data_IF_126843167136
#
_entry.id   IF_126843167136
#
_cell.length_a   1.000
_cell.length_b   1.000
_cell.length_c   1.000
_cell.angle_alpha   90.00
_cell.angle_beta   90.00
_cell.angle_gamma   90.00
#
_symmetry.space_group_name_H-M   'P 1'
#
loop_
_entity.id
_entity.type
_entity.pdbx_description
1 polymer ?
#
# COMPACT_ATOMS: atom_id res chain seq x y z
N UNK A 1 13.16 -40.70 4.23
CA UNK A 1 12.32 -39.57 5.38
C UNK A 1 11.38 -38.44 4.63
N UNK A 2 9.74 -38.27 5.37
CA UNK A 2 9.13 -37.74 4.81
C UNK A 2 9.66 -36.22 4.82
N UNK A 3 9.80 -35.23 4.02
CA UNK A 3 10.18 -33.93 3.90
C UNK A 3 9.50 -33.03 4.94
N UNK A 4 9.64 -32.01 5.03
CA UNK A 4 8.80 -30.26 5.55
C UNK A 4 7.99 -30.13 4.29
N UNK A 5 8.69 -29.74 3.32
CA UNK A 5 7.28 -29.70 1.85
C UNK A 5 6.26 -30.66 1.98
N UNK A 6 6.96 -31.84 1.93
CA UNK A 6 5.57 -33.18 1.55
C UNK A 6 4.86 -33.32 2.21
N UNK A 7 5.22 -33.31 3.82
CA UNK A 7 3.85 -32.79 4.74
C UNK A 7 3.29 -32.12 4.74
N UNK A 8 4.21 -30.67 4.26
CA UNK A 8 2.80 -29.43 4.18
C UNK A 8 2.07 -29.45 2.94
N UNK A 9 2.46 -29.93 1.83
CA UNK A 9 1.74 -30.41 0.57
C UNK A 9 0.71 -30.89 0.48
N UNK A 10 0.77 -32.39 1.47
CA UNK A 10 0.05 -32.92 1.75
C UNK A 10 -1.03 -32.53 2.78
N UNK A 11 -1.46 -31.72 3.82
CA UNK A 11 -1.49 -30.65 4.67
C UNK A 11 -2.79 -29.85 3.94
N UNK A 12 -2.04 -29.43 2.67
CA UNK A 12 -2.86 -27.87 2.04
C UNK A 12 -3.75 -29.05 0.95
N UNK A 13 -3.15 -30.04 0.25
CA UNK A 13 -4.14 -31.00 -0.93
C UNK A 13 -5.56 -31.58 0.13
N UNK A 14 -5.69 -31.54 1.57
CA UNK A 14 -6.19 -32.48 2.53
C UNK A 14 -7.63 -31.00 3.31
N UNK A 15 -7.11 -29.76 2.94
CA UNK A 15 -7.66 -28.68 3.48
C UNK A 15 -6.88 -28.50 4.89
N UNK A 16 -6.23 -29.03 5.42
CA UNK A 16 -5.94 -29.00 6.89
C UNK A 16 -4.91 -27.71 7.41
N UNK A 17 -5.28 -27.14 8.17
CA UNK A 17 -4.98 -25.72 8.65
C UNK A 17 -3.32 -26.09 9.39
N UNK A 18 -2.94 -27.37 9.74
CA UNK A 18 -1.71 -27.23 10.16
C UNK A 18 -0.78 -28.91 9.87
N UNK A 19 0.50 -29.04 10.48
CA UNK A 19 1.04 -30.28 10.09
C UNK A 19 1.89 -29.89 11.34
N UNK A 20 2.10 -31.57 11.78
CA UNK A 20 3.20 -31.66 12.65
C UNK A 20 4.72 -31.59 12.19
N UNK A 21 5.49 -31.16 12.49
CA UNK A 21 7.23 -31.37 12.15
C UNK A 21 8.08 -32.39 12.80
N UNK A 22 7.68 -33.47 11.88
CA UNK A 22 8.60 -34.58 13.01
C UNK A 22 10.59 -34.09 13.37
N UNK A 23 11.05 -33.13 12.62
CA UNK A 23 12.44 -33.14 13.70
C UNK A 23 12.57 -32.02 14.77
N UNK A 24 11.06 -31.12 15.23
CA UNK A 24 11.26 -30.30 16.05
C UNK A 24 9.85 -30.51 17.18
N UNK A 25 9.12 -31.44 16.46
CA UNK A 25 7.67 -31.55 17.00
C UNK A 25 7.10 -30.22 17.05
N UNK A 26 7.17 -29.23 16.38
CA UNK A 26 6.32 -27.77 16.36
C UNK A 26 4.93 -28.52 15.43
N UNK A 27 4.15 -27.87 15.64
CA UNK A 27 2.80 -27.66 15.07
C UNK A 27 3.08 -26.17 14.24
N UNK A 28 2.82 -26.69 12.62
CA UNK A 28 3.24 -25.83 11.56
C UNK A 28 2.00 -25.49 10.62
N UNK A 29 1.34 -23.74 10.95
CA UNK A 29 0.60 -23.42 10.12
C UNK A 29 1.02 -23.91 8.53
N UNK A 30 -0.20 -24.52 7.72
CA UNK A 30 0.05 -24.83 6.51
C UNK A 30 -0.23 -22.98 5.41
N UNK A 31 -0.02 -22.98 4.25
CA UNK A 31 -0.27 -21.94 3.89
C UNK A 31 -1.38 -21.88 3.49
N UNK A 32 -2.27 -22.79 3.07
CA UNK A 32 -4.03 -22.71 2.91
C UNK A 32 -4.82 -21.57 4.33
N UNK A 33 -3.81 -22.12 5.53
CA UNK A 33 -4.58 -21.59 6.86
C UNK A 33 -4.23 -20.34 6.81
N UNK A 34 -2.57 -19.87 6.53
CA UNK A 34 -2.41 -18.14 6.46
C UNK A 34 -2.93 -17.43 5.38
N UNK A 35 -3.37 -17.88 4.14
CA UNK A 35 -3.80 -17.23 3.22
C UNK A 35 -5.54 -17.26 3.07
N UNK A 36 -6.19 -18.01 4.27
CA UNK A 36 -7.15 -18.00 5.04
C UNK A 36 -7.39 -16.56 5.78
N UNK A 37 -6.33 -16.64 6.73
CA UNK A 37 -6.16 -15.06 7.52
C UNK A 37 -5.83 -13.70 6.98
N UNK A 38 -5.87 -13.76 5.15
CA UNK A 38 -6.12 -12.45 4.21
C UNK A 38 -4.79 -11.66 5.09
N UNK A 39 -3.99 -12.24 5.84
CA UNK A 39 -2.69 -11.06 6.34
C UNK A 39 -1.33 -11.77 6.73
N UNK A 40 -0.29 -11.13 6.44
CA UNK A 40 0.86 -11.25 6.96
C UNK A 40 1.36 -11.23 8.57
N UNK A 41 1.32 -11.57 9.60
CA UNK A 41 1.46 -11.24 10.83
C UNK A 41 2.94 -10.88 11.41
N UNK A 42 3.96 -10.63 10.83
CA UNK A 42 5.24 -10.31 11.15
C UNK A 42 5.99 -11.23 11.67
N UNK A 43 5.12 -12.67 11.71
CA UNK A 43 6.27 -13.64 12.85
C UNK A 43 6.77 -14.76 12.06
N UNK A 44 7.60 -14.55 10.68
CA UNK A 44 8.48 -14.98 9.81
C UNK A 44 8.09 -16.64 9.67
N UNK A 45 6.35 -17.00 9.64
CA UNK A 45 6.22 -18.61 9.51
C UNK A 45 6.65 -18.92 8.37
N UNK A 46 6.43 -20.28 8.42
CA UNK A 46 7.75 -21.20 7.55
C UNK A 46 7.20 -21.10 5.87
N UNK A 47 5.71 -21.07 5.84
CA UNK A 47 4.66 -21.07 4.77
C UNK A 47 3.69 -20.17 4.36
N UNK A 48 4.63 -18.92 4.80
CA UNK A 48 3.63 -17.79 4.64
C UNK A 48 3.58 -17.23 3.33
N UNK A 49 2.35 -16.91 2.51
CA UNK A 49 1.80 -16.87 1.42
C UNK A 49 2.20 -15.64 0.84
N UNK A 50 2.18 -15.10 1.72
CA UNK A 50 2.77 -13.35 1.46
C UNK A 50 3.91 -12.45 1.46
N UNK A 51 4.63 -13.64 1.37
CA UNK A 51 6.22 -13.71 1.20
C UNK A 51 6.95 -12.83 2.47
N UNK A 52 6.15 -12.95 3.23
CA UNK A 52 6.66 -12.42 4.83
C UNK A 52 6.91 -10.80 4.29
N UNK A 53 6.03 -10.31 3.93
CA UNK A 53 6.13 -8.56 3.45
C UNK A 53 6.05 -7.75 4.79
N UNK A 54 5.59 -8.52 6.14
CA UNK A 54 5.56 -7.92 7.30
C UNK A 54 6.62 -7.58 8.00
N UNK A 55 7.63 -8.86 7.85
CA UNK A 55 8.91 -9.36 8.52
C UNK A 55 9.76 -8.48 8.82
N UNK A 56 10.50 -7.71 9.86
CA UNK A 56 11.16 -6.99 9.59
C UNK A 56 12.88 -7.29 10.02
N UNK A 57 13.28 -8.52 9.25
CA UNK A 57 14.35 -9.02 9.81
C UNK A 57 15.39 -8.51 8.59
N UNK A 58 16.85 -8.64 9.09
CA UNK A 58 17.98 -8.01 8.31
C UNK A 58 18.34 -9.29 7.12
N UNK A 59 18.38 -8.99 5.62
CA UNK A 59 18.59 -10.05 4.39
C UNK A 59 17.10 -10.72 4.44
N UNK A 60 15.89 -10.24 5.13
CA UNK A 60 14.48 -11.20 4.72
C UNK A 60 13.62 -9.98 3.79
N UNK A 61 14.13 -10.06 2.65
CA UNK A 61 13.00 -9.35 1.47
C UNK A 61 12.16 -10.24 1.44
N UNK A 62 11.22 -9.55 0.57
CA UNK A 62 9.97 -10.13 0.12
C UNK A 62 9.92 -10.94 -1.25
N UNK A 63 9.43 -11.86 -1.29
CA UNK A 63 9.23 -12.99 -2.76
C UNK A 63 8.02 -13.40 -2.87
N UNK A 64 7.06 -12.03 -3.18
CA UNK A 64 6.15 -11.96 -4.09
C UNK A 64 6.02 -12.39 -5.15
N UNK A 65 5.52 -13.61 -5.97
CA UNK A 65 5.41 -13.54 -7.40
C UNK A 65 4.01 -13.69 -7.88
N UNK A 66 3.07 -13.78 -7.22
CA UNK A 66 1.78 -13.42 -7.72
C UNK A 66 0.99 -12.11 -6.77
N UNK A 67 0.02 -11.67 -7.63
CA UNK A 67 -0.82 -10.57 -6.66
C UNK A 67 -1.33 -10.62 -5.16
N UNK A 68 -1.32 -9.98 -4.49
CA UNK A 68 -1.74 -10.71 -3.12
C UNK A 68 -2.33 -9.35 -2.58
N UNK A 69 -4.03 -9.96 -1.87
CA UNK A 69 -4.60 -8.96 -1.25
C UNK A 69 -4.63 -9.15 0.44
N UNK A 70 -3.99 -7.67 0.61
CA UNK A 70 -4.04 -8.14 2.38
C UNK A 70 -4.97 -7.18 2.51
N UNK A 71 -5.85 -7.69 4.08
CA UNK A 71 -6.73 -6.77 4.55
C UNK A 71 -8.05 -6.91 3.65
N UNK A 72 -8.60 -8.17 3.77
CA UNK A 72 -9.85 -8.39 2.95
C UNK A 72 -10.99 -8.47 3.54
N UNK A 73 -10.91 -8.67 4.86
CA UNK A 73 -11.99 -8.17 5.86
C UNK A 73 -12.49 -7.25 6.44
N UNK A 74 -11.14 -6.14 5.38
CA UNK A 74 -11.95 -4.50 5.51
C UNK A 74 -13.57 -3.82 4.58
N UNK A 75 -13.76 -5.06 3.97
CA UNK A 75 -14.79 -4.53 3.05
C UNK A 75 -15.83 -5.84 3.61
N UNK A 76 -16.84 -5.04 4.24
CA UNK A 76 -18.26 -5.83 4.96
C UNK A 76 -19.52 -6.07 3.69
N UNK A 77 -19.77 -4.84 2.87
CA UNK A 77 -20.75 -5.21 1.75
C UNK A 77 -20.57 -4.80 0.80
N UNK A 78 -20.44 -5.40 -0.50
CA UNK A 78 -19.71 -5.84 -1.90
C UNK A 78 -20.96 -4.78 -2.82
N UNK A 79 -22.07 -5.03 -2.18
CA UNK A 79 -23.04 -4.81 -3.19
C UNK A 79 -23.67 -3.33 -4.16
N UNK A 80 -22.27 -2.28 -3.19
CA UNK A 80 -22.38 -0.98 -4.42
C UNK A 80 -21.09 -0.78 -5.30
N UNK A 81 -20.74 -2.11 -5.20
CA UNK A 81 -19.04 -2.16 -5.95
C UNK A 81 -18.06 -1.35 -5.29
N UNK A 82 -17.02 -1.76 -6.48
CA UNK A 82 -15.58 -1.16 -5.44
C UNK A 82 -14.73 -0.69 -6.46
N UNK A 83 -14.37 1.24 -5.88
CA UNK A 83 -13.42 1.59 -6.36
C UNK A 83 -12.05 1.27 -6.30
N UNK A 84 -10.90 1.06 -6.93
CA UNK A 84 -9.98 0.70 -7.41
C UNK A 84 -9.34 1.66 -6.99
N UNK A 85 -8.01 2.47 -6.26
CA UNK A 85 -7.30 3.69 -6.07
C UNK A 85 -6.04 2.85 -6.38
N UNK A 86 -5.11 3.47 -7.45
CA UNK A 86 -3.83 3.23 -7.66
C UNK A 86 -3.10 3.69 -6.94
N UNK A 87 -2.43 3.55 -5.67
CA UNK A 87 -1.60 3.51 -4.39
C UNK A 87 -0.54 3.58 -4.84
N UNK A 88 0.60 4.62 -4.89
CA UNK A 88 1.62 5.40 -4.91
C UNK A 88 1.84 4.98 -3.04
N UNK A 89 1.56 5.50 -2.21
CA UNK A 89 1.86 5.67 -0.91
C UNK A 89 2.62 7.48 -0.61
N UNK A 90 2.27 8.13 -1.92
CA UNK A 90 2.53 9.71 -1.94
C UNK A 90 1.42 10.77 -1.50
N UNK A 91 1.58 11.92 -1.58
CA UNK A 91 0.42 12.85 -1.08
C UNK A 91 -0.37 12.82 -2.26
N UNK A 92 -0.33 12.54 -3.45
CA UNK A 92 -1.33 12.87 -4.37
C UNK A 92 -2.28 11.61 -4.08
N UNK A 93 -1.94 10.29 -4.22
CA UNK A 93 -2.72 8.53 -4.26
C UNK A 93 -3.57 9.02 -2.55
N UNK A 94 -2.67 9.53 -1.52
CA UNK A 94 -3.02 10.29 -0.68
C UNK A 94 -4.52 10.76 -0.37
N UNK A 95 -4.66 11.85 -1.17
CA UNK A 95 -5.47 13.20 -1.59
C UNK A 95 -6.50 12.80 -1.67
N UNK A 96 -6.09 11.67 -3.46
CA UNK A 96 -7.62 11.26 -3.81
C UNK A 96 -8.13 10.06 -2.85
N UNK A 97 -7.30 9.22 -2.36
CA UNK A 97 -8.08 8.27 -1.00
C UNK A 97 -9.04 9.08 -0.24
N UNK A 98 -8.42 10.47 0.66
CA UNK A 98 -9.03 11.07 1.44
C UNK A 98 -10.31 11.58 0.71
N UNK A 99 -10.48 11.57 -0.74
CA UNK A 99 -11.55 11.94 -1.23
C UNK A 99 -12.59 11.08 -1.88
N UNK A 100 -11.86 9.94 -2.09
CA UNK A 100 -13.15 8.68 -1.87
C UNK A 100 -13.58 8.20 -0.38
N UNK A 101 -12.85 8.30 0.47
CA UNK A 101 -13.67 7.87 1.78
C UNK A 101 -14.42 8.66 2.26
N UNK A 102 -14.27 10.38 2.25
CA UNK A 102 -15.15 11.37 2.28
C UNK A 102 -16.40 10.79 2.01
N UNK A 103 -17.21 10.14 0.72
CA UNK A 103 -17.85 9.98 -0.07
C UNK A 103 -18.50 8.78 0.86
N UNK A 104 -17.95 7.96 1.64
CA UNK A 104 -18.31 6.68 2.17
C UNK A 104 -18.32 5.50 1.48
N UNK A 105 -17.03 5.02 0.40
CA UNK A 105 -16.84 4.02 -0.89
C UNK A 105 -16.16 3.23 -0.20
N UNK A 106 -16.70 1.83 -1.09
CA UNK A 106 -16.10 0.51 -0.79
C UNK A 106 -14.61 1.02 -2.09
N UNK A 107 -13.22 1.46 -0.99
CA UNK A 107 -12.13 1.51 -1.46
C UNK A 107 -11.04 0.62 -1.60
N UNK A 108 -10.80 -0.06 -2.81
CA UNK A 108 -9.15 -1.12 -2.12
C UNK A 108 -8.38 -0.09 -2.77
N UNK A 109 -6.84 -0.28 -2.47
CA UNK A 109 -5.71 0.20 -3.10
C UNK A 109 -5.38 -1.08 -3.48
N UNK A 110 -4.69 -0.66 -5.12
CA UNK A 110 -3.41 -1.43 -5.82
C UNK A 110 -2.37 -0.83 -6.07
N UNK A 111 -1.07 -1.36 -5.31
CA UNK A 111 0.14 -0.83 -5.70
C UNK A 111 0.73 -1.92 -6.37
N UNK A 112 1.65 -1.43 -7.07
CA UNK A 112 2.52 -2.21 -8.22
C UNK A 112 4.20 -2.04 -8.00
N UNK A 113 5.29 -3.29 -7.49
CA UNK A 113 5.83 -3.22 -7.10
C UNK A 113 7.16 -3.90 -7.47
N UNK A 114 8.66 -3.21 -7.94
CA UNK A 114 9.39 -3.89 -8.37
C UNK A 114 10.01 -5.12 -7.67
N UNK A 115 10.07 -6.68 -8.27
CA UNK A 115 10.10 -7.49 -7.63
C UNK A 115 11.73 -7.70 -7.00
N UNK A 116 13.29 -6.91 -7.97
CA UNK A 116 14.34 -6.88 -7.33
C UNK A 116 14.59 -5.97 -6.03
N UNK A 117 13.66 -4.75 -6.27
CA UNK A 117 14.30 -3.80 -5.62
C UNK A 117 12.99 -3.59 -4.16
N UNK A 118 11.99 -4.66 -3.98
CA UNK A 118 10.90 -4.74 -2.94
C UNK A 118 10.25 -3.11 -2.81
N UNK A 119 10.25 -2.43 -4.17
CA UNK A 119 9.45 -0.91 -4.12
C UNK A 119 8.97 -0.30 -4.94
N UNK A 120 8.02 0.51 -4.75
CA UNK A 120 7.42 1.01 -5.56
C UNK A 120 8.24 1.72 -6.97
N UNK A 121 8.09 1.45 -8.22
CA UNK A 121 9.22 2.27 -8.69
C UNK A 121 8.73 3.44 -8.71
N UNK A 122 9.88 4.18 -9.35
CA UNK A 122 10.12 6.15 -9.57
C UNK A 122 9.28 6.56 -8.10
N UNK A 123 8.81 6.76 -7.22
CA UNK A 123 8.28 6.61 -5.92
C UNK A 123 9.36 6.44 -4.99
N UNK A 124 10.12 5.31 -4.90
CA UNK A 124 11.02 3.96 -4.38
C UNK A 124 10.80 4.41 -2.50
N UNK A 125 9.44 3.66 -2.56
CA UNK A 125 8.91 3.73 -1.33
C UNK A 125 8.90 2.22 -1.02
N UNK A 126 9.65 1.46 -0.04
CA UNK A 126 9.22 0.03 0.48
C UNK A 126 8.07 -0.51 0.30
N UNK A 127 7.66 -1.66 -0.12
CA UNK A 127 6.14 -2.16 -0.02
C UNK A 127 5.93 -2.80 1.68
N UNK A 128 7.21 -2.76 1.97
CA UNK A 128 6.58 -2.74 3.87
C UNK A 128 6.00 -1.53 4.27
N UNK A 129 6.13 -0.33 3.82
CA UNK A 129 5.49 1.21 4.29
C UNK A 129 4.21 1.44 3.24
N UNK A 130 4.05 0.75 2.39
CA UNK A 130 2.86 0.47 1.29
C UNK A 130 1.94 -0.42 2.97
N UNK A 131 2.15 -1.55 3.05
CA UNK A 131 1.52 -2.33 4.19
C UNK A 131 0.73 -1.11 4.83
N UNK A 132 2.11 -0.94 5.61
CA UNK A 132 1.53 -0.11 6.99
C UNK A 132 0.39 0.46 6.71
N UNK A 133 1.01 1.95 5.47
CA UNK A 133 -0.16 2.59 5.03
C UNK A 133 -1.29 2.24 5.10
N UNK A 134 -1.79 1.67 4.02
CA UNK A 134 -2.79 0.55 4.00
C UNK A 134 -3.63 0.12 5.31
N UNK A 135 -3.02 -0.60 5.87
CA UNK A 135 -2.80 -1.15 7.29
C UNK A 135 -3.56 0.49 8.71
N UNK A 136 -2.98 1.00 8.50
CA UNK A 136 -3.29 2.53 9.37
C UNK A 136 -4.34 2.72 8.82
N UNK A 137 -4.66 3.13 7.76
CA UNK A 137 -6.05 3.52 7.20
C UNK A 137 -7.05 3.18 7.11
N UNK A 138 -7.18 1.82 7.25
CA UNK A 138 -8.07 0.47 7.30
C UNK A 138 -8.58 0.44 5.87
N UNK A 139 -7.53 0.47 5.06
CA UNK A 139 -7.97 0.22 3.69
C UNK A 139 -7.31 -1.13 3.40
N UNK A 140 -7.98 -2.23 2.46
CA UNK A 140 -7.62 -2.94 1.87
C UNK A 140 -6.45 -2.73 0.41
N UNK A 141 -5.34 -3.54 0.66
CA UNK A 141 -4.46 -3.41 -0.70
C UNK A 141 -4.06 -4.76 -1.25
N UNK A 142 -3.67 -4.19 -3.13
CA UNK A 142 -3.55 -5.40 -3.63
C UNK A 142 -2.10 -4.90 -3.88
N UNK A 143 -1.07 -5.87 -3.56
CA UNK A 143 0.63 -6.00 -3.83
C UNK A 143 0.66 -6.70 -5.15
N UNK A 144 1.11 -6.15 -6.29
CA UNK A 144 1.52 -6.48 -7.42
C UNK A 144 2.50 -6.57 -7.97
N UNK A 145 3.19 -7.73 -8.02
CA UNK A 145 4.91 -7.83 -8.28
C UNK A 145 5.13 -7.46 -9.79
N UNK A 146 5.98 -6.74 -10.55
CA UNK A 146 6.58 -6.04 -11.20
C UNK A 146 7.73 -6.92 -12.00
N UNK A 147 7.90 -8.02 -12.24
CA UNK A 147 9.08 -8.84 -12.90
C UNK A 147 9.39 -8.54 -14.29
N UNK A 148 10.68 -8.21 -14.75
CA UNK A 148 11.15 -7.72 -15.71
C UNK A 148 10.17 -8.31 -17.15
N UNK A 149 10.28 -9.49 -17.08
CA UNK A 149 9.98 -10.05 -18.62
C UNK A 149 7.66 -9.42 -18.44
N UNK A 150 7.06 -9.27 -17.35
CA UNK A 150 5.80 -9.11 -17.83
C UNK A 150 5.41 -7.54 -17.89
N UNK A 151 4.55 -7.76 -18.41
CA UNK A 151 4.44 -6.10 -19.54
C UNK A 151 3.58 -5.49 -17.91
N UNK A 152 3.57 -3.90 -17.70
CA UNK A 152 2.66 -3.74 -16.94
C UNK A 152 1.38 -3.66 -16.60
N UNK A 153 0.79 -3.65 -17.95
CA UNK A 153 -0.72 -3.86 -18.05
C UNK A 153 -1.31 -5.19 -17.88
N UNK A 154 -0.22 -6.18 -17.94
CA UNK A 154 -1.07 -7.59 -17.98
C UNK A 154 -0.71 -7.52 -16.36
N UNK A 155 0.22 -7.01 -15.47
CA UNK A 155 0.36 -7.47 -14.15
C UNK A 155 -0.46 -6.39 -13.21
N UNK A 156 -1.08 -5.37 -13.85
CA UNK A 156 -1.99 -4.42 -13.05
C UNK A 156 -3.67 -4.90 -13.71
N UNK A 157 -3.90 -6.06 -14.39
CA UNK A 157 -5.27 -6.65 -14.80
C UNK A 157 -5.15 -7.67 -14.33
N UNK A 158 -3.63 -8.50 -14.03
CA UNK A 158 -4.21 -9.65 -13.11
C UNK A 158 -4.10 -9.57 -11.33
N UNK A 159 -3.78 -7.83 -11.01
CA UNK A 159 -4.14 -7.23 -9.56
C UNK A 159 -5.30 -7.12 -9.43
N UNK A 160 -5.66 -6.42 -10.79
CA UNK A 160 -7.74 -6.13 -10.66
C UNK A 160 -8.58 -7.32 -10.25
N UNK A 161 -7.72 -8.27 -11.50
CA UNK A 161 -9.02 -9.63 -11.25
C UNK A 161 -8.85 -10.28 -9.83
N UNK A 162 -7.66 -10.29 -9.27
CA UNK A 162 -7.01 -10.56 -7.55
C UNK A 162 -8.31 -10.24 -6.82
N UNK A 163 -8.27 -8.82 -7.08
CA UNK A 163 -9.05 -8.07 -6.15
C UNK A 163 -10.78 -8.38 -6.03
N UNK A 164 -11.34 -8.63 -7.41
CA UNK A 164 -12.70 -9.01 -7.78
C UNK A 164 -13.00 -10.52 -6.92
N UNK A 165 -11.72 -10.94 -7.53
CA UNK A 165 -12.21 -12.46 -6.88
C UNK A 165 -12.01 -12.54 -5.15
N UNK A 166 -11.28 -11.97 -4.84
CA UNK A 166 -10.65 -12.39 -3.30
C UNK A 166 -11.71 -11.01 -2.12
N UNK A 167 -12.18 -10.31 -3.20
CA UNK A 167 -12.99 -9.19 -2.19
C UNK A 167 -14.75 -9.49 -2.70
N UNK A 168 -14.92 -10.23 -3.81
CA UNK A 168 -16.44 -10.61 -4.06
C UNK A 168 -16.70 -9.36 -4.68
N UNK A 169 -16.13 -8.36 -4.81
CA UNK A 169 -16.77 -7.36 -5.39
C UNK A 169 -16.17 -7.05 -6.91
N UNK A 170 -17.44 -6.40 -7.84
CA UNK A 170 -17.02 -6.27 -8.75
C UNK A 170 -16.32 -4.56 -8.73
N UNK A 171 -15.13 -4.42 -9.78
CA UNK A 171 -14.64 -3.09 -9.81
C UNK A 171 -15.77 -2.10 -11.10
N UNK A 172 -16.49 -0.74 -10.10
CA UNK A 172 -17.14 0.52 -10.77
C UNK A 172 -15.61 1.19 -11.37
N UNK A 173 -15.11 1.43 -10.90
CA UNK A 173 -13.90 2.56 -11.00
C UNK A 173 -12.92 2.50 -10.70
N UNK A 174 -11.60 2.55 -11.58
CA UNK A 174 -10.12 2.38 -11.32
C UNK A 174 -9.54 4.31 -11.25
N UNK A 175 -9.17 4.71 -9.88
CA UNK A 175 -9.28 5.84 -9.50
C UNK A 175 -7.57 6.21 -9.31
N UNK A 176 -7.07 7.54 -9.53
CA UNK A 176 -6.00 7.85 -9.72
C UNK A 176 -6.01 9.40 -9.27
N UNK A 177 -4.81 9.70 -8.62
CA UNK A 177 -4.50 10.81 -7.90
C UNK A 177 -4.11 12.17 -8.89
N UNK A 178 -4.14 11.72 -10.45
CA UNK A 178 -3.83 12.86 -11.46
C UNK A 178 -3.83 14.00 -11.07
N UNK A 179 -3.19 14.96 -11.23
CA UNK A 179 -3.15 16.43 -10.81
C UNK A 179 -3.71 17.22 -12.74
N UNK A 180 -2.89 17.39 -13.55
CA UNK A 180 -2.95 17.90 -15.02
C UNK A 180 -2.73 17.27 -15.82
N UNK A 181 -2.04 15.97 -16.14
CA UNK A 181 -1.80 15.53 -17.14
C UNK A 181 -2.34 15.03 -18.29
N UNK A 182 -2.35 15.46 -19.28
CA UNK A 182 -4.07 15.06 -19.72
C UNK A 182 -3.22 14.23 -21.08
N UNK A 183 -2.25 13.42 -21.20
CA UNK A 183 -1.80 12.71 -21.74
C UNK A 183 -1.85 11.19 -21.01
N UNK A 184 -1.70 11.50 -19.84
CA UNK A 184 -1.67 10.40 -18.98
C UNK A 184 -2.76 9.75 -18.42
N UNK A 185 -3.47 10.87 -18.28
CA UNK A 185 -5.28 10.67 -18.16
C UNK A 185 -5.52 9.51 -19.23
N UNK A 186 -5.74 10.09 -20.67
CA UNK A 186 -5.55 9.96 -21.79
C UNK A 186 -5.11 8.16 -21.80
N UNK A 187 -4.46 8.06 -21.60
CA UNK A 187 -3.46 6.97 -21.76
C UNK A 187 -4.17 5.57 -20.37
N UNK A 188 -4.15 6.08 -19.31
CA UNK A 188 -5.37 5.39 -18.80
C UNK A 188 -6.82 4.62 -19.23
N UNK A 189 -7.59 5.61 -19.68
CA UNK A 189 -8.90 4.96 -20.30
C UNK A 189 -8.34 4.48 -21.36
N UNK A 190 -7.23 4.41 -22.72
CA UNK A 190 -7.26 3.46 -23.24
C UNK A 190 -6.32 2.03 -22.92
N UNK A 191 -5.82 2.67 -21.26
CA UNK A 191 -5.18 0.97 -21.36
C UNK A 191 -6.24 0.26 -20.58
N UNK A 192 -7.31 1.05 -19.86
CA UNK A 192 -8.28 -0.15 -19.26
C UNK A 192 -9.66 0.26 -19.44
N UNK A 193 -9.99 0.17 -21.23
CA UNK A 193 -11.45 0.92 -21.39
C UNK A 193 -12.71 0.23 -20.94
N UNK A 194 -11.98 -0.96 -20.28
CA UNK A 194 -13.62 -1.48 -19.26
C UNK A 194 -13.78 -1.25 -18.07
N UNK A 195 -12.86 -0.39 -17.47
CA UNK A 195 -13.47 0.78 -16.37
C UNK A 195 -13.34 2.36 -16.29
N UNK A 196 -14.18 3.15 -16.06
CA UNK A 196 -14.10 3.97 -15.59
C UNK A 196 -13.06 4.89 -15.21
N UNK A 197 -12.64 5.70 -15.85
CA UNK A 197 -11.39 6.20 -14.88
C UNK A 197 -11.39 7.39 -14.54
N UNK A 198 -11.40 7.65 -12.85
CA UNK A 198 -11.90 8.72 -12.12
C UNK A 198 -10.47 9.36 -11.24
N UNK A 199 -10.70 10.56 -11.07
CA UNK A 199 -9.52 11.38 -11.76
C UNK A 199 -10.19 13.20 -10.50
N UNK A 200 -10.09 13.06 -9.59
CA UNK A 200 -10.89 13.94 -8.56
C UNK A 200 -10.70 15.05 -8.46
N UNK A 201 -8.58 14.72 -8.73
CA UNK A 201 -8.10 15.97 -8.24
C UNK A 201 -8.16 16.35 -9.68
N UNK A 202 -8.13 16.10 -10.52
CA UNK A 202 -7.24 16.83 -12.17
C UNK A 202 -7.99 18.25 -12.58
N UNK A 203 -7.50 19.06 -12.76
CA UNK A 203 -7.69 19.97 -13.31
C UNK A 203 -7.89 21.16 -11.47
N UNK A 204 -7.71 20.54 -10.60
CA UNK A 204 -8.04 21.52 -9.52
C UNK A 204 -6.78 22.67 -8.83
N UNK A 205 -7.37 23.56 -9.37
CA UNK A 205 -6.06 24.90 -8.36
C UNK A 205 -5.35 23.84 -7.16
N UNK A 206 -3.66 24.64 -7.12
CA UNK A 206 -3.43 23.82 -6.18
C UNK A 206 -3.37 24.18 -5.06
N UNK A 207 -3.70 25.74 -5.16
CA UNK A 207 -4.17 26.35 -3.57
C UNK A 207 -5.21 25.46 -2.94
N UNK A 208 -6.26 24.96 -3.64
CA UNK A 208 -7.45 23.86 -2.91
C UNK A 208 -6.83 22.65 -2.77
N UNK A 209 -5.77 22.42 -3.59
CA UNK A 209 -5.27 21.29 -3.25
C UNK A 209 -4.31 21.08 -2.23
N UNK A 210 -4.10 21.70 -1.89
CA UNK A 210 -2.58 21.93 -1.12
C UNK A 210 -3.57 22.16 0.81
N UNK A 211 -4.66 23.23 0.57
CA UNK A 211 -5.99 23.16 1.72
C UNK A 211 -5.99 21.58 2.19
N UNK A 212 -6.47 21.22 0.90
CA UNK A 212 -7.42 20.02 1.12
C UNK A 212 -6.34 18.63 2.13
N UNK A 213 -4.91 18.93 1.09
CA UNK A 213 -3.61 17.77 1.76
C UNK A 213 -3.64 18.44 3.44
N UNK A 214 -3.76 19.71 3.86
CA UNK A 214 -3.42 19.92 5.51
C UNK A 214 -4.19 19.40 5.80
N UNK A 215 -6.15 19.46 5.25
CA UNK A 215 -6.78 18.52 5.99
C UNK A 215 -7.02 17.62 6.50
N UNK A 216 -6.55 16.90 5.28
CA UNK A 216 -6.44 15.29 5.20
C UNK A 216 -4.96 15.22 6.24
N UNK A 217 -4.14 15.79 6.07
CA UNK A 217 -2.77 15.54 7.01
C UNK A 217 -3.28 15.44 8.33
N UNK A 218 -3.90 16.48 8.48
CA UNK A 218 -4.65 16.41 10.26
C UNK A 218 -5.74 15.39 10.39
N UNK A 219 -6.63 15.11 9.82
CA UNK A 219 -7.82 14.31 9.99
C UNK A 219 -7.02 13.08 10.24
N UNK A 220 -6.56 12.36 9.48
CA UNK A 220 -5.81 11.12 9.76
C UNK A 220 -4.54 11.02 10.22
N UNK A 221 -4.75 11.79 10.73
CA UNK A 221 -2.96 11.93 11.84
C UNK A 221 -1.53 11.42 11.25
N UNK A 222 -1.22 11.73 9.82
CA UNK A 222 -0.47 11.44 8.96
C UNK A 222 0.77 12.50 8.78
N UNK A 223 1.72 11.99 8.58
CA UNK A 223 2.85 13.16 8.24
C UNK A 223 3.50 13.14 6.77
N UNK A 224 3.68 13.52 5.87
CA UNK A 224 4.45 13.32 4.29
C UNK A 224 5.76 14.30 4.80
N UNK A 225 6.92 13.00 3.78
CA UNK A 225 8.17 13.55 3.60
C UNK A 225 8.74 12.97 2.14
N UNK A 226 9.73 14.03 1.95
CA UNK A 226 10.52 13.45 0.80
C UNK A 226 10.83 12.09 0.64
N UNK A 227 10.84 11.00 -0.77
CA UNK A 227 10.86 9.80 -0.75
C UNK A 227 11.89 9.57 -1.59
N UNK A 228 12.32 10.73 -2.20
CA UNK A 228 13.77 11.21 -3.22
C UNK A 228 14.42 12.42 -2.63
N UNK A 229 15.76 12.88 -2.96
CA UNK A 229 16.27 13.88 -2.89
C UNK A 229 15.44 15.16 -3.98
N UNK A 230 15.09 15.93 -3.29
CA UNK A 230 14.65 17.32 -3.94
C UNK A 230 15.78 18.37 -4.75
N UNK A 231 15.68 18.25 -5.75
CA UNK A 231 17.47 19.62 -6.28
C UNK A 231 16.04 20.92 -6.71
N UNK A 232 17.24 21.53 -5.68
CA UNK A 232 16.62 23.43 -5.70
C UNK A 232 17.58 24.03 -6.50
N UNK A 233 17.57 25.05 -7.21
CA UNK A 233 18.98 25.84 -7.64
C UNK A 233 20.11 25.95 -6.72
N UNK A 234 19.49 26.10 -5.28
CA UNK A 234 20.48 26.36 -3.80
C UNK A 234 21.00 25.22 -3.31
N UNK A 235 20.20 24.15 -3.49
CA UNK A 235 20.44 23.47 -2.55
C UNK A 235 19.53 21.75 -2.47
N UNK A 236 20.18 20.66 -2.13
CA UNK A 236 19.80 19.29 -2.70
C UNK A 236 18.60 18.81 -0.98
N UNK A 237 17.69 18.86 -0.99
CA UNK A 237 16.83 18.64 0.02
C UNK A 237 16.83 17.00 0.38
N UNK A 238 17.42 16.11 1.14
CA UNK A 238 17.35 14.73 1.35
C UNK A 238 15.98 14.19 1.51
N UNK A 239 16.34 12.71 1.51
CA UNK A 239 15.17 12.31 1.80
C UNK A 239 14.95 12.40 3.13
N UNK A 240 13.48 11.80 3.50
CA UNK A 240 13.24 12.52 5.02
C UNK A 240 12.22 13.88 5.51
N UNK A 241 12.59 14.54 4.15
CA UNK A 241 12.65 15.89 4.43
C UNK A 241 11.19 16.15 4.51
N UNK A 242 10.67 16.92 5.58
CA UNK A 242 8.88 16.90 5.92
C UNK A 242 8.44 18.21 4.54
N UNK A 243 7.64 17.33 4.13
CA UNK A 243 6.80 18.16 2.99
C UNK A 243 5.61 18.73 3.95
N UNK A 244 5.79 20.08 4.26
CA UNK A 244 5.04 20.81 4.80
C UNK A 244 4.53 22.30 4.14
N UNK A 245 3.92 23.17 4.83
CA UNK A 245 4.00 24.61 4.71
C UNK A 245 5.32 25.18 4.35
N UNK A 246 6.23 24.86 5.33
CA UNK A 246 7.34 25.98 4.90
C UNK A 246 8.22 25.01 3.85
N UNK A 247 8.18 23.93 3.51
CA UNK A 247 8.81 23.51 2.40
C UNK A 247 7.99 24.27 1.28
N UNK A 248 6.59 23.88 1.38
CA UNK A 248 6.28 24.57 -0.14
C UNK A 248 6.21 26.35 -0.19
N UNK A 249 6.33 26.94 0.66
CA UNK A 249 6.69 28.20 0.59
C UNK A 249 8.48 28.59 -0.22
N UNK A 250 9.01 27.41 0.71
CA UNK A 250 10.32 27.69 -0.10
C UNK A 250 10.35 27.28 -1.49
N UNK A 251 9.84 26.29 -1.92
CA UNK A 251 9.55 26.03 -3.49
C UNK A 251 8.89 27.14 -4.38
N UNK A 252 7.62 27.76 -3.43
CA UNK A 252 7.25 28.51 -4.24
C UNK A 252 8.38 29.79 -4.49
N UNK A 253 9.02 30.26 -3.44
CA UNK A 253 10.26 31.25 -3.35
C UNK A 253 11.09 31.09 -4.63
N UNK A 254 11.92 29.52 -4.90
CA UNK A 254 12.68 28.88 -5.79
C UNK A 254 11.99 28.76 -7.06
N UNK A 255 10.68 29.07 -7.34
CA UNK A 255 10.28 28.91 -8.53
C UNK A 255 10.11 27.12 -9.28
N UNK A 256 9.98 26.86 -8.10
CA UNK A 256 9.61 24.84 -8.32
C UNK A 256 8.85 24.92 -8.03
N UNK A 257 7.65 23.58 -8.77
CA UNK A 257 6.29 23.21 -9.01
C UNK A 257 5.88 22.82 -7.44
N UNK A 258 5.05 23.59 -6.64
CA UNK A 258 5.05 23.47 -5.04
C UNK A 258 4.33 22.37 -5.00
N UNK A 259 3.42 21.07 -6.27
CA UNK A 259 2.94 20.18 -5.89
C UNK A 259 4.34 18.96 -6.80
N UNK A 260 5.19 19.26 -6.90
CA UNK A 260 6.31 18.76 -7.41
C UNK A 260 5.83 17.40 -8.73
N UNK A 261 4.53 18.30 -9.63
CA UNK A 261 4.14 17.37 -10.66
C UNK A 261 5.40 17.02 -11.61
N UNK A 262 6.42 18.34 -12.02
CA UNK A 262 7.30 18.02 -13.23
C UNK A 262 8.84 17.20 -12.54
N UNK A 263 8.01 15.99 -12.14
CA UNK A 263 9.53 15.24 -11.52
C UNK A 263 10.34 15.84 -10.59
N UNK A 264 10.27 17.20 -9.67
CA UNK A 264 11.48 17.73 -9.14
C UNK A 264 11.52 16.69 -7.71
N UNK A 265 10.29 16.04 -7.28
CA UNK A 265 10.67 15.02 -6.27
C UNK A 265 9.34 13.93 -5.62
N UNK A 266 9.43 12.92 -5.21
CA UNK A 266 8.07 12.15 -4.42
C UNK A 266 8.20 12.27 -3.49
N UNK A 267 6.87 12.10 -2.90
CA UNK A 267 6.76 11.95 -1.27
C UNK A 267 6.07 10.32 -0.43
N UNK A 268 6.63 10.39 0.42
CA UNK A 268 6.18 9.66 1.01
C UNK A 268 4.85 10.18 1.91
N UNK A 269 3.69 9.20 2.35
CA UNK A 269 2.56 9.35 3.27
C UNK A 269 3.04 8.44 4.38
N UNK A 270 3.15 8.73 6.00
CA UNK A 270 3.23 7.73 7.04
C UNK A 270 2.64 8.32 8.00
N UNK A 271 1.80 7.16 9.34
CA UNK A 271 1.09 7.60 10.43
C UNK A 271 2.31 8.62 10.88
N UNK A 272 1.83 9.55 11.59
CA UNK A 272 2.44 10.19 12.52
C UNK A 272 2.45 9.05 13.64
N UNK A 273 4.25 8.94 13.88
CA UNK A 273 4.06 7.87 14.84
C UNK A 273 3.45 8.14 16.29
N UNK A 274 2.91 7.04 16.61
CA UNK A 274 1.80 6.96 17.60
C UNK A 274 2.28 7.18 18.72
N UNK A 275 1.74 8.44 19.16
CA UNK A 275 2.36 8.50 21.28
C UNK A 275 2.44 7.39 21.43
N UNK A 276 4.11 7.19 21.92
CA UNK A 276 4.54 5.93 22.64
C UNK A 276 3.23 5.37 23.53
N UNK A 277 2.91 4.14 23.23
CA UNK A 277 2.04 3.46 24.64
C UNK A 277 2.55 3.90 25.50
N UNK A 278 2.45 4.34 26.46
CA UNK A 278 3.13 4.10 28.11
C UNK A 278 2.69 3.17 28.50
N UNK A 279 3.60 2.43 28.78
CA UNK A 279 3.22 0.61 29.36
C UNK A 279 2.28 1.31 30.52
N UNK A 280 0.85 0.66 30.49
CA UNK A 280 -0.05 1.19 31.60
C UNK A 280 0.73 0.31 32.93
N UNK A 281 1.16 1.32 33.41
CA UNK A 281 1.66 0.66 34.96
C UNK A 281 0.69 -0.48 35.67
N UNK A 282 0.56 -1.38 35.92
CA UNK A 282 0.10 -2.41 36.25
C UNK A 282 0.45 -2.10 37.76
N UNK A 283 -0.50 -1.07 38.61
CA UNK A 283 -0.37 -0.87 40.00
C UNK A 283 -1.17 -2.55 40.35
N UNK A 284 0.06 -2.99 41.09
CA UNK A 284 0.13 -4.18 41.90
C UNK A 284 -1.23 -3.67 43.20
N UNK A 285 -2.03 -3.80 42.48
CA UNK A 285 -3.39 -4.30 44.00
C UNK A 285 -2.94 -5.59 44.66
N UNK A 286 -2.24 -5.48 45.60
CA UNK A 286 -1.64 -6.17 46.90
C UNK A 286 -2.87 -6.36 47.96
N UNK A 287 -3.76 -6.72 47.76
CA UNK A 287 -4.43 -7.65 48.95
C UNK A 287 -4.02 -8.26 50.21
N UNK A 288 -3.79 -7.69 51.00
CA UNK A 288 -3.74 -8.26 52.37
C UNK A 288 -3.34 -6.81 53.27
#
# INVERSE_FOLDING_TARGET
>A
MTTVHTLHRLACEQGADTYCDPATGYRVFTEHALFKKGDCCGNACRHCPYGHIKVSKPGHEPSIKKPVVLGRDLIEDAQDGLDVLFWSGGKDSFLCLSCLLEKRKNVALLTTFDTVTNRVPIQNIPIKDIVHQAAYLEVPVCLVPLSPDVRYQDAVSAGLLTLEEQLGSRINRICFGDLHLQDLRNWRVKAWPQYEVFTPLFGQPYAALLELLWKSIHRYDVSVHLSTELHLPDAVLPIGTPYDKTLVERLQRAGVDVMLELGEGHTRVMPRASRSLQPMSIEDGGLS
#
